data_IF_450831594929
#
_entry.id   IF_450831594929
#
_cell.length_a   1.000
_cell.length_b   1.000
_cell.length_c   1.000
_cell.angle_alpha   90.00
_cell.angle_beta   90.00
_cell.angle_gamma   90.00
#
_symmetry.space_group_name_H-M   'P 1'
#
loop_
_entity.id
_entity.type
_entity.pdbx_description
1 polymer ?
#
# COMPACT_ATOMS: atom_id res chain seq x y z
N UNK A 1 -8.52 18.21 21.98
CA UNK A 1 -8.79 17.63 20.58
C UNK A 1 -7.80 18.28 19.60
N UNK A 2 -6.73 17.75 19.76
CA UNK A 2 -5.38 17.94 18.57
C UNK A 2 -6.02 18.19 17.37
N UNK A 3 -5.91 19.19 16.29
CA UNK A 3 -5.99 19.07 14.84
C UNK A 3 -4.80 18.79 14.54
N UNK A 4 -5.15 16.93 13.95
CA UNK A 4 -4.48 16.43 13.18
C UNK A 4 -4.03 17.47 12.23
N UNK A 5 -2.78 18.07 12.09
CA UNK A 5 -1.84 18.49 10.71
C UNK A 5 -1.50 17.65 9.77
N UNK A 6 -2.43 17.41 9.23
CA UNK A 6 -1.73 16.87 7.86
C UNK A 6 -1.32 17.62 6.88
N UNK A 7 -0.03 17.43 6.70
CA UNK A 7 0.41 17.70 6.27
C UNK A 7 0.38 17.18 4.62
N UNK A 8 0.10 17.76 3.79
CA UNK A 8 -0.28 16.85 2.43
C UNK A 8 0.80 16.09 2.53
N UNK A 9 0.94 14.80 1.97
CA UNK A 9 2.43 13.75 1.67
C UNK A 9 2.65 14.46 0.31
N UNK A 10 3.73 14.75 0.06
CA UNK A 10 4.60 15.11 -1.27
C UNK A 10 4.43 13.83 -2.34
N UNK A 11 3.42 14.22 -3.51
CA UNK A 11 3.94 13.26 -4.33
C UNK A 11 5.54 13.71 -4.81
N UNK A 12 6.49 12.84 -4.66
CA UNK A 12 7.43 12.47 -5.10
C UNK A 12 7.94 11.69 -6.41
N UNK A 13 8.49 11.96 -7.38
CA UNK A 13 8.69 10.84 -8.61
C UNK A 13 10.00 10.68 -8.24
N UNK A 14 10.15 8.93 -7.87
CA UNK A 14 11.14 7.97 -7.73
C UNK A 14 11.94 7.78 -8.91
N UNK A 15 13.25 7.70 -9.14
CA UNK A 15 14.22 7.06 -10.04
C UNK A 15 14.73 6.01 -9.22
N UNK A 16 14.80 5.24 -10.13
CA UNK A 16 15.00 3.37 -10.19
C UNK A 16 15.81 3.03 -9.44
N UNK A 17 15.71 2.62 -7.59
CA UNK A 17 16.81 2.00 -6.67
C UNK A 17 16.81 3.42 -5.85
N UNK A 18 16.37 4.20 -5.11
CA UNK A 18 15.91 5.35 -4.62
C UNK A 18 16.16 4.97 -2.99
N UNK A 19 15.44 3.98 -2.52
CA UNK A 19 15.76 3.12 -1.41
C UNK A 19 16.78 2.15 -1.32
N UNK A 20 18.31 2.78 -1.21
CA UNK A 20 19.37 1.76 -1.17
C UNK A 20 20.16 1.33 0.28
N UNK A 21 19.33 2.41 1.57
CA UNK A 21 19.90 2.56 2.46
C UNK A 21 18.60 2.07 3.69
N UNK A 22 18.98 1.01 4.50
CA UNK A 22 18.03 0.95 5.48
C UNK A 22 18.35 2.28 6.92
N UNK A 23 17.74 3.31 6.08
CA UNK A 23 17.07 4.45 7.29
C UNK A 23 15.76 4.88 7.35
N UNK A 24 15.27 4.63 8.59
CA UNK A 24 14.16 5.00 9.33
C UNK A 24 14.03 7.16 9.21
N UNK A 25 13.00 7.26 9.18
CA UNK A 25 12.66 8.36 9.14
C UNK A 25 13.30 9.33 10.56
N UNK A 26 13.54 10.79 10.63
CA UNK A 26 13.77 10.86 11.84
C UNK A 26 12.66 10.69 13.07
N UNK A 27 11.22 11.22 12.89
CA UNK A 27 10.47 10.68 13.11
C UNK A 27 10.09 9.89 14.18
N UNK A 28 9.97 8.68 13.33
CA UNK A 28 9.86 7.44 13.75
C UNK A 28 10.56 7.23 15.03
N UNK A 29 9.48 6.85 15.94
CA UNK A 29 9.66 6.34 18.12
C UNK A 29 9.16 4.79 17.72
N UNK A 30 8.86 4.41 17.19
CA UNK A 30 8.72 2.83 17.54
C UNK A 30 9.84 1.88 18.39
N UNK A 31 9.40 0.60 18.61
CA UNK A 31 10.06 -0.08 19.86
C UNK A 31 10.78 -0.67 18.85
N UNK A 32 12.04 -1.31 19.74
CA UNK A 32 13.41 -1.61 19.14
C UNK A 32 13.32 -3.03 18.40
N UNK A 33 12.23 -4.36 18.53
CA UNK A 33 11.60 -5.02 18.42
C UNK A 33 11.37 -5.05 16.54
N UNK A 34 10.36 -4.07 16.67
CA UNK A 34 9.61 -3.56 15.06
C UNK A 34 11.16 -2.42 14.39
N UNK A 35 12.07 -2.09 14.87
CA UNK A 35 13.32 -1.87 14.28
C UNK A 35 14.29 -2.93 13.49
N UNK A 36 14.27 -4.16 14.45
CA UNK A 36 15.04 -5.05 14.12
C UNK A 36 14.22 -5.90 13.19
N UNK A 37 13.16 -6.39 13.62
CA UNK A 37 12.32 -6.84 12.60
C UNK A 37 12.32 -6.26 11.32
N UNK A 38 12.22 -5.00 11.00
CA UNK A 38 12.26 -3.88 9.61
C UNK A 38 13.51 -4.29 9.13
N UNK A 39 14.98 -4.71 10.36
CA UNK A 39 16.19 -4.28 9.48
C UNK A 39 16.55 -5.98 9.00
N UNK A 40 15.89 -7.13 9.93
CA UNK A 40 16.05 -8.63 9.13
C UNK A 40 15.36 -8.41 7.72
N UNK A 41 13.85 -8.28 7.73
CA UNK A 41 13.08 -8.68 6.57
C UNK A 41 14.22 -7.27 5.38
N UNK A 42 14.56 -6.28 5.94
CA UNK A 42 15.11 -5.52 4.81
C UNK A 42 16.76 -6.12 4.44
N UNK A 43 17.38 -7.02 5.43
CA UNK A 43 18.16 -7.76 4.57
C UNK A 43 18.12 -9.19 4.03
N UNK A 44 16.82 -9.82 3.97
CA UNK A 44 16.81 -10.60 3.18
C UNK A 44 16.82 -10.90 1.34
N UNK A 45 17.27 -11.78 1.05
CA UNK A 45 16.72 -11.65 -0.59
C UNK A 45 15.54 -12.19 -1.41
N UNK A 46 14.81 -11.76 -2.02
CA UNK A 46 13.48 -12.67 -2.57
C UNK A 46 13.28 -12.48 -3.79
N UNK A 47 12.77 -13.91 -4.50
CA UNK A 47 12.89 -14.68 -5.78
C UNK A 47 11.30 -13.48 -6.13
N UNK A 48 10.41 -13.19 -5.42
CA UNK A 48 9.73 -12.26 -5.68
C UNK A 48 9.47 -11.34 -6.12
N UNK A 49 10.95 -10.22 -5.28
CA UNK A 49 11.39 -8.68 -5.74
C UNK A 49 12.26 -9.04 -7.07
N UNK A 50 12.56 -10.12 -7.54
CA UNK A 50 13.40 -10.65 -8.40
C UNK A 50 15.26 -10.46 -8.20
N UNK A 51 15.21 -10.54 -7.00
CA UNK A 51 16.03 -10.64 -6.42
C UNK A 51 17.20 -11.76 -6.72
N UNK A 52 18.20 -11.36 -6.79
CA UNK A 52 19.27 -12.90 -7.71
C UNK A 52 19.61 -13.49 -6.39
N UNK A 53 19.47 -15.19 -6.94
CA UNK A 53 19.28 -16.02 -6.14
C UNK A 53 18.85 -16.03 -4.46
N UNK A 54 18.02 -15.26 -4.67
CA UNK A 54 16.86 -15.05 -3.23
C UNK A 54 16.37 -16.57 -3.28
N UNK A 55 16.34 -16.35 -1.60
CA UNK A 55 15.49 -18.07 -1.74
C UNK A 55 14.85 -17.80 -0.31
N UNK A 56 14.37 -16.35 0.40
CA UNK A 56 13.81 -15.74 1.51
C UNK A 56 12.04 -15.73 0.98
N UNK A 57 11.06 -16.30 1.51
CA UNK A 57 9.73 -16.46 1.14
C UNK A 57 8.54 -14.78 1.84
N UNK A 58 8.73 -13.94 0.81
CA UNK A 58 8.58 -12.63 1.24
C UNK A 58 6.82 -12.63 1.56
N UNK A 59 6.37 -13.65 1.49
CA UNK A 59 4.76 -13.51 2.55
C UNK A 59 5.21 -13.92 3.85
N UNK A 60 5.65 -14.87 4.20
CA UNK A 60 6.72 -14.99 5.63
C UNK A 60 7.14 -13.62 6.33
N UNK A 61 7.95 -12.89 5.39
CA UNK A 61 8.80 -11.64 6.15
C UNK A 61 7.44 -10.53 5.83
N UNK A 62 6.51 -10.10 5.29
CA UNK A 62 5.59 -9.46 5.70
C UNK A 62 4.56 -9.54 6.85
N UNK A 63 4.26 -11.17 6.82
CA UNK A 63 3.28 -11.49 8.59
C UNK A 63 4.41 -11.38 9.40
N UNK A 64 5.50 -11.54 9.53
CA UNK A 64 6.40 -11.05 10.19
C UNK A 64 6.46 -9.78 10.90
N UNK A 65 6.26 -8.77 10.06
CA UNK A 65 6.49 -7.48 9.90
C UNK A 65 5.12 -7.33 10.55
N UNK A 66 4.05 -7.70 10.07
CA UNK A 66 3.02 -7.39 10.52
C UNK A 66 1.99 -7.64 11.90
N UNK A 67 2.84 -8.75 12.73
CA UNK A 67 2.84 -9.45 13.74
C UNK A 67 3.61 -8.56 14.62
N UNK A 68 4.40 -7.30 14.42
CA UNK A 68 5.03 -6.40 15.12
C UNK A 68 4.18 -4.89 15.30
N UNK A 69 3.14 -4.80 14.60
CA UNK A 69 2.31 -3.59 14.88
C UNK A 69 1.27 -3.92 16.06
N UNK A 70 1.48 -4.38 16.91
CA UNK A 70 0.53 -4.61 17.70
C UNK A 70 -0.11 -5.60 18.01
N UNK A 71 -1.28 -6.23 19.39
CA UNK A 71 -1.76 -7.20 19.51
C UNK A 71 -3.18 -7.29 18.46
N UNK A 72 -3.15 -8.46 17.67
CA UNK A 72 -3.87 -8.55 17.01
C UNK A 72 -5.33 -8.35 17.26
N UNK A 73 -6.84 -7.93 16.51
CA UNK A 73 -7.91 -7.23 16.76
C UNK A 73 -7.69 -6.60 17.86
N UNK A 74 -7.12 -5.53 17.86
CA UNK A 74 -7.48 -4.26 18.39
C UNK A 74 -7.36 -2.67 17.76
N UNK A 75 -7.92 -1.99 17.91
CA UNK A 75 -8.07 -0.92 17.22
C UNK A 75 -6.73 -0.07 17.06
N UNK A 76 -5.97 -0.21 17.62
CA UNK A 76 -4.78 0.49 17.12
C UNK A 76 -4.22 -0.28 16.15
N UNK A 77 -4.02 -1.15 16.02
CA UNK A 77 -3.82 -2.49 15.40
C UNK A 77 -4.42 -2.42 14.03
N UNK A 78 -5.76 -2.35 14.23
CA UNK A 78 -6.50 -1.90 12.74
C UNK A 78 -6.19 -0.89 11.99
N UNK A 79 -6.36 0.18 12.85
CA UNK A 79 -5.86 1.51 12.43
C UNK A 79 -4.58 1.39 11.52
N UNK A 80 -3.62 0.57 12.00
CA UNK A 80 -2.45 0.85 11.57
C UNK A 80 -2.00 -0.22 10.27
N UNK A 81 -2.85 -1.05 9.65
CA UNK A 81 -3.33 -2.07 8.81
C UNK A 81 -4.48 -0.73 7.80
N UNK A 82 -5.03 -0.13 8.14
CA UNK A 82 -5.69 0.71 7.27
C UNK A 82 -4.73 1.63 6.46
N UNK A 83 -3.87 2.41 7.43
CA UNK A 83 -3.16 3.27 6.96
C UNK A 83 -1.75 2.45 6.24
N UNK A 84 -1.88 1.55 6.01
CA UNK A 84 -0.73 0.77 5.43
C UNK A 84 -1.39 0.22 4.17
N UNK A 85 -2.65 -0.02 3.97
CA UNK A 85 -3.30 -0.29 2.67
C UNK A 85 -4.15 1.00 2.12
N UNK A 86 -4.11 1.95 3.10
CA UNK A 86 -4.45 2.97 2.21
C UNK A 86 -3.25 4.25 1.97
N UNK A 87 -1.66 4.04 2.45
CA UNK A 87 -0.55 4.16 1.99
C UNK A 87 -0.50 3.99 0.28
N UNK A 88 -0.62 2.47 0.21
CA UNK A 88 -0.51 1.45 -0.96
C UNK A 88 -1.19 2.12 -1.95
N UNK A 89 -2.89 2.18 -1.73
CA UNK A 89 -3.90 2.54 -2.42
C UNK A 89 -3.73 4.32 -3.02
N UNK A 90 -2.91 5.23 -2.64
CA UNK A 90 -2.24 6.13 -2.83
C UNK A 90 -1.36 6.13 -3.88
N UNK A 91 0.06 5.13 -3.54
CA UNK A 91 0.89 4.66 -4.71
C UNK A 91 -0.03 4.24 -5.79
N UNK A 92 -1.18 3.41 -5.71
CA UNK A 92 -1.69 2.90 -7.18
C UNK A 92 -2.57 3.90 -7.79
N UNK A 93 -2.29 5.11 -7.20
CA UNK A 93 -3.75 5.89 -8.40
C UNK A 93 -2.64 6.49 -9.71
N UNK A 94 -1.28 6.11 -9.62
CA UNK A 94 -1.18 6.78 -10.79
C UNK A 94 -1.48 6.10 -11.88
N UNK A 95 -1.50 4.35 -11.64
CA UNK A 95 -1.92 3.17 -12.45
C UNK A 95 -2.99 3.55 -12.78
N UNK A 96 -3.95 3.51 -12.21
CA UNK A 96 -5.59 4.02 -12.80
C UNK A 96 -5.58 5.37 -13.24
N UNK A 97 -5.00 6.32 -12.90
CA UNK A 97 -5.13 7.77 -14.19
C UNK A 97 -4.47 7.66 -14.90
N UNK A 98 -3.32 6.35 -15.82
CA UNK A 98 -2.42 6.46 -16.55
C UNK A 98 -3.45 5.75 -17.63
N UNK A 99 -4.53 4.66 -17.02
CA UNK A 99 -5.19 3.68 -17.91
C UNK A 99 -6.51 4.36 -18.21
N UNK A 100 -7.46 5.18 -16.98
CA UNK A 100 -8.27 5.35 -16.80
C UNK A 100 -8.33 6.77 -16.48
N UNK A 101 -7.83 7.81 -17.19
CA UNK A 101 -7.92 9.04 -16.40
C UNK A 101 -9.37 9.68 -15.75
N UNK A 102 -10.27 10.02 -16.60
CA UNK A 102 -11.48 10.22 -16.42
C UNK A 102 -12.31 9.40 -14.95
N UNK A 103 -11.16 8.28 -14.40
CA UNK A 103 -12.48 7.42 -13.90
C UNK A 103 -12.41 8.12 -12.29
N UNK A 104 -13.59 8.25 -11.81
CA UNK A 104 -14.04 8.42 -10.37
C UNK A 104 -13.55 7.67 -8.87
N UNK A 105 -13.10 6.69 -9.40
CA UNK A 105 -13.31 5.67 -7.96
C UNK A 105 -12.71 5.56 -6.83
N UNK A 106 -11.33 6.35 -7.22
CA UNK A 106 -9.99 7.00 -6.38
C UNK A 106 -10.40 8.00 -5.64
N UNK A 107 -11.56 9.31 -6.33
CA UNK A 107 -12.08 10.08 -5.23
C UNK A 107 -13.19 9.48 -4.51
N UNK A 108 -14.17 8.69 -5.13
CA UNK A 108 -14.75 7.79 -3.94
C UNK A 108 -14.61 7.00 -2.92
N UNK A 109 -13.01 6.33 -3.64
CA UNK A 109 -12.20 5.39 -2.13
C UNK A 109 -11.59 6.49 -1.16
N UNK A 110 -10.94 7.08 -2.18
CA UNK A 110 -10.74 8.64 -0.72
C UNK A 110 -11.05 9.17 0.35
N UNK A 111 -12.50 9.46 -0.58
CA UNK A 111 -13.28 10.10 0.59
C UNK A 111 -13.66 9.50 1.90
N UNK A 112 -14.09 8.13 1.07
CA UNK A 112 -14.46 6.86 2.14
C UNK A 112 -13.71 6.63 3.82
N UNK A 113 -12.35 6.57 3.18
CA UNK A 113 -11.09 5.92 3.95
C UNK A 113 -11.07 7.66 5.09
N UNK A 114 -10.92 8.55 4.25
CA UNK A 114 -10.67 9.91 4.86
C UNK A 114 -11.88 9.96 5.93
N UNK A 115 -12.97 9.53 5.80
CA UNK A 115 -14.61 9.95 6.48
C UNK A 115 -14.15 8.86 7.59
N UNK A 116 -13.44 7.51 7.32
CA UNK A 116 -13.36 6.44 8.51
C UNK A 116 -12.22 6.80 9.58
N UNK A 117 -11.55 7.49 8.66
CA UNK A 117 -9.96 8.32 9.58
C UNK A 117 -10.47 9.14 10.43
N UNK A 118 -11.67 9.92 10.16
CA UNK A 118 -11.86 11.32 10.76
C UNK A 118 -12.62 10.52 11.98
N UNK A 119 -14.27 10.10 11.69
CA UNK A 119 -15.02 9.54 12.82
C UNK A 119 -14.91 8.51 13.16
N UNK A 120 -14.11 7.19 12.65
CA UNK A 120 -14.11 5.95 12.90
C UNK A 120 -15.60 4.79 12.98
N UNK A 121 -16.20 5.94 12.19
CA UNK A 121 -17.39 5.01 11.49
C UNK A 121 -17.33 3.89 10.95
N UNK A 122 -17.77 2.90 11.65
CA UNK A 122 -17.81 1.52 10.41
C UNK A 122 -18.43 1.59 9.24
N UNK A 123 -18.06 0.51 8.23
CA UNK A 123 -18.48 0.70 6.89
C UNK A 123 -19.16 -0.22 6.49
N UNK A 124 -20.34 -0.31 6.00
CA UNK A 124 -20.83 -1.98 6.02
C UNK A 124 -20.69 -2.50 4.81
N UNK A 125 -20.50 -3.41 5.23
CA UNK A 125 -20.32 -5.02 4.44
C UNK A 125 -20.29 -5.14 3.15
N UNK A 126 -21.36 -4.57 2.37
CA UNK A 126 -21.78 -4.33 1.32
C UNK A 126 -21.41 -3.13 0.47
N UNK A 127 -20.74 -1.87 1.20
CA UNK A 127 -20.20 -0.85 0.75
C UNK A 127 -19.60 -0.72 -0.50
N UNK A 128 -18.36 -2.30 -0.16
CA UNK A 128 -16.98 -1.87 -1.20
C UNK A 128 -17.84 -3.14 -2.31
N UNK A 129 -18.65 -3.30 -2.33
CA UNK A 129 -19.59 -4.53 -4.02
C UNK A 129 -20.03 -2.87 -4.18
N UNK A 130 -20.91 -1.40 -3.73
CA UNK A 130 -21.35 -0.58 -3.94
C UNK A 130 -20.92 0.24 -4.93
N UNK A 131 -19.53 0.56 -4.45
CA UNK A 131 -18.61 1.26 -4.76
C UNK A 131 -18.39 0.71 -6.43
N UNK A 132 -17.96 -0.33 -6.11
CA UNK A 132 -17.48 -1.01 -6.96
C UNK A 132 -18.45 -2.03 -8.39
N UNK A 133 -19.71 -1.39 -7.93
CA UNK A 133 -20.71 -2.46 -8.76
C UNK A 133 -20.52 -1.92 -10.23
N UNK A 134 -20.03 -0.82 -11.23
CA UNK A 134 -20.50 -0.45 -12.38
C UNK A 134 -18.90 -0.07 -13.20
N UNK A 135 -17.99 -1.12 -12.38
CA UNK A 135 -16.66 -1.16 -12.96
C UNK A 135 -16.59 -1.94 -14.50
N UNK A 136 -16.59 -1.74 -15.19
CA UNK A 136 -16.47 -2.27 -16.64
C UNK A 136 -14.75 -2.20 -17.31
N UNK A 137 -14.13 -1.75 -16.28
CA UNK A 137 -12.83 -1.60 -16.40
C UNK A 137 -11.91 -2.32 -15.93
N UNK A 138 -12.38 -2.97 -15.04
CA UNK A 138 -11.92 -4.48 -14.26
C UNK A 138 -11.30 -5.20 -15.16
N UNK A 139 -9.83 -5.75 -15.32
CA UNK A 139 -9.96 -6.61 -16.29
C UNK A 139 -8.89 -6.54 -17.77
N UNK A 140 -8.92 -5.38 -17.98
CA UNK A 140 -8.73 -4.66 -19.50
C UNK A 140 -7.23 -4.70 -19.60
N UNK A 141 -6.94 -4.48 -18.42
CA UNK A 141 -5.23 -4.46 -18.11
C UNK A 141 -4.49 -4.96 -16.66
N UNK A 142 -3.96 -5.45 -16.87
CA UNK A 142 -3.26 -6.63 -15.65
C UNK A 142 -3.26 -5.27 -14.34
N UNK A 143 -2.22 -4.50 -14.87
CA UNK A 143 -1.77 -3.47 -13.93
C UNK A 143 -2.97 -2.50 -13.47
N UNK A 144 -3.81 -2.44 -13.96
CA UNK A 144 -4.97 -1.18 -13.61
C UNK A 144 -6.12 -2.36 -12.98
N UNK A 145 -6.08 -3.43 -13.52
CA UNK A 145 -7.10 -4.34 -12.69
C UNK A 145 -6.45 -4.94 -11.00
N UNK A 146 -4.59 -5.32 -11.14
CA UNK A 146 -4.56 -5.05 -9.84
C UNK A 146 -4.35 -3.44 -8.80
N UNK A 147 -4.37 -2.57 -9.26
CA UNK A 147 -4.45 -1.52 -8.73
C UNK A 147 -6.16 -1.52 -8.34
N UNK A 148 -6.90 -1.64 -8.98
CA UNK A 148 -8.63 -1.96 -8.63
C UNK A 148 -8.75 -2.91 -7.43
N UNK A 149 -7.96 -4.22 -7.43
CA UNK A 149 -7.69 -4.76 -6.61
C UNK A 149 -7.17 -4.12 -4.96
N UNK A 150 -6.09 -3.63 -5.12
CA UNK A 150 -5.96 -2.53 -4.22
C UNK A 150 -6.73 -1.52 -3.56
N UNK A 151 -7.63 -0.64 -4.44
CA UNK A 151 -8.65 0.19 -4.24
C UNK A 151 -9.97 -0.76 -3.16
N UNK A 152 -9.85 -1.99 -3.94
CA UNK A 152 -11.30 -2.89 -3.30
C UNK A 152 -10.76 -3.36 -1.78
N UNK A 153 -9.98 -3.84 -1.19
CA UNK A 153 -8.79 -4.38 -0.38
C UNK A 153 -8.71 -2.82 0.64
N UNK A 154 -8.09 -2.03 0.42
CA UNK A 154 -8.52 -0.66 1.10
C UNK A 154 -9.55 -0.63 1.73
N UNK A 155 -10.82 -0.79 0.72
CA UNK A 155 -12.12 -0.37 1.54
C UNK A 155 -12.32 -1.65 2.76
N UNK A 156 -12.26 -3.01 2.13
CA UNK A 156 -12.56 -4.20 2.65
C UNK A 156 -11.70 -3.75 4.18
N UNK A 157 -10.07 -3.16 4.27
CA UNK A 157 -9.73 -2.96 5.27
C UNK A 157 -10.54 -2.44 6.82
N UNK A 158 -11.07 -1.37 6.22
CA UNK A 158 -12.24 -0.67 7.06
C UNK A 158 -12.79 -1.79 7.66
N UNK A 159 -13.51 -2.58 7.49
CA UNK A 159 -14.33 -3.36 8.57
C UNK A 159 -12.75 -4.64 9.23
N UNK A 160 -12.92 -4.01 10.52
CA UNK A 160 -12.23 -4.45 11.81
C UNK A 160 -11.58 -6.16 11.72
N UNK A 161 -13.00 -6.97 11.02
CA UNK A 161 -12.86 -8.27 10.94
C UNK A 161 -11.74 -8.93 9.50
N UNK A 162 -11.68 -8.01 8.53
CA UNK A 162 -11.58 -8.02 7.04
C UNK A 162 -10.05 -7.31 6.91
N UNK A 163 -9.60 -6.83 8.29
CA UNK A 163 -8.25 -5.80 8.40
C UNK A 163 -7.13 -5.90 7.81
N UNK A 164 -6.54 -7.36 8.46
CA UNK A 164 -5.34 -8.25 8.00
C UNK A 164 -5.01 -9.33 7.01
N UNK A 165 -6.69 -10.05 6.69
CA UNK A 165 -6.23 -10.11 4.75
C UNK A 165 -6.02 -9.38 3.85
N UNK A 166 -7.08 -8.07 4.30
CA UNK A 166 -7.60 -6.98 3.24
C UNK A 166 -5.86 -6.34 3.07
N UNK A 167 -5.13 -5.77 4.15
CA UNK A 167 -3.70 -5.80 4.05
C UNK A 167 -2.97 -6.50 3.17
N UNK A 168 -2.27 -7.62 3.67
CA UNK A 168 -2.21 -8.97 3.19
C UNK A 168 -2.21 -8.59 1.21
N UNK A 169 -3.61 -8.63 1.38
CA UNK A 169 -3.69 -8.65 -0.30
C UNK A 169 -3.21 -7.26 -0.93
N UNK A 170 -3.09 -6.13 -0.23
CA UNK A 170 -2.83 -5.11 -0.54
C UNK A 170 -1.33 -4.74 -1.09
N UNK A 171 -1.50 -5.74 -0.09
CA UNK A 171 0.66 -5.80 -0.20
C UNK A 171 0.92 -6.62 -0.67
N UNK A 172 0.37 -7.93 -0.94
CA UNK A 172 0.72 -8.75 -2.37
C UNK A 172 0.22 -8.15 -3.58
N UNK A 173 -0.78 -7.57 -3.87
CA UNK A 173 -1.17 -6.80 -5.26
C UNK A 173 -0.10 -5.62 -5.80
N UNK A 174 0.70 -5.00 -4.44
CA UNK A 174 1.40 -3.82 -4.85
C UNK A 174 2.86 -4.58 -5.23
N UNK A 175 3.43 -5.36 -4.47
CA UNK A 175 4.85 -5.98 -4.46
C UNK A 175 5.02 -7.32 -5.30
N UNK A 176 3.77 -7.78 -5.80
CA UNK A 176 4.40 -9.18 -6.55
C UNK A 176 3.39 -8.89 -7.76
N UNK A 177 2.33 -7.79 -8.35
CA UNK A 177 1.87 -7.07 -9.14
C UNK A 177 2.25 -6.31 -9.49
N UNK A 178 1.77 -5.66 -10.79
CA UNK A 178 2.21 -4.56 -11.66
C UNK A 178 1.29 -3.01 -11.08
N UNK A 179 0.38 -3.09 -9.95
CA UNK A 179 -0.44 -2.05 -9.96
C UNK A 179 0.09 -0.70 -9.26
N UNK A 180 1.34 -0.63 -8.69
CA UNK A 180 2.47 0.37 -8.19
C UNK A 180 3.03 0.39 -9.43
N UNK A 181 4.13 -0.49 -9.50
CA UNK A 181 5.26 -0.32 -10.81
C UNK A 181 4.65 -1.88 -11.86
N UNK A 182 4.97 -1.05 -12.74
CA UNK A 182 5.51 -2.20 -13.99
C UNK A 182 6.54 -2.88 -14.51
N UNK A 183 7.51 -2.72 -13.57
CA UNK A 183 8.71 -3.47 -13.87
C UNK A 183 9.35 -4.12 -12.39
N UNK A 184 10.60 -5.19 -13.15
CA UNK A 184 11.08 -6.05 -11.95
C UNK A 184 12.13 -5.53 -11.27
N UNK A 185 12.36 -4.06 -11.70
CA UNK A 185 13.62 -3.35 -11.44
C UNK A 185 12.47 -2.36 -10.56
N UNK A 186 11.93 -2.21 -9.97
CA UNK A 186 10.62 -1.08 -9.16
C UNK A 186 10.60 -2.21 -8.01
N UNK A 187 10.75 -3.36 -8.01
CA UNK A 187 9.74 -4.33 -7.21
C UNK A 187 10.40 -4.18 -5.55
N UNK A 188 11.69 -4.19 -5.28
CA UNK A 188 13.08 -4.13 -4.33
C UNK A 188 12.90 -3.15 -4.07
N UNK A 189 12.86 -2.00 -4.49
CA UNK A 189 12.84 -0.43 -4.07
C UNK A 189 11.82 0.23 -3.70
N UNK A 190 9.99 -0.29 -4.15
CA UNK A 190 9.37 -0.08 -3.69
C UNK A 190 9.02 -1.44 -2.39
N UNK A 191 9.49 -2.67 -1.98
CA UNK A 191 10.02 -3.35 -0.78
C UNK A 191 10.40 -2.50 0.14
N UNK A 192 11.43 -2.02 -0.20
CA UNK A 192 12.54 -1.44 0.55
C UNK A 192 11.73 0.14 1.14
N UNK A 193 10.63 0.98 0.22
CA UNK A 193 9.83 2.23 0.88
C UNK A 193 8.57 1.06 1.61
N UNK A 194 8.49 0.19 1.42
CA UNK A 194 7.33 -0.32 2.30
C UNK A 194 7.86 -0.17 3.96
N UNK A 195 9.28 -0.62 4.05
CA UNK A 195 9.77 -1.33 5.17
C UNK A 195 10.00 -0.10 6.14
N UNK A 196 10.80 0.98 5.11
CA UNK A 196 11.41 2.42 5.75
C UNK A 196 10.59 3.33 5.98
N UNK A 197 8.99 3.27 5.34
CA UNK A 197 8.45 4.89 5.17
C UNK A 197 6.90 4.57 5.45
N UNK A 198 6.71 3.38 4.92
CA UNK A 198 4.91 3.42 5.10
C UNK A 198 4.51 2.43 6.54
N UNK A 199 5.19 1.35 6.92
CA UNK A 199 5.43 0.50 8.13
C UNK A 199 5.67 1.60 9.11
N UNK A 200 6.83 2.42 9.42
CA UNK A 200 6.81 3.24 10.47
C UNK A 200 5.89 4.52 10.61
N UNK A 201 5.64 4.82 9.11
CA UNK A 201 4.11 5.57 9.15
C UNK A 201 3.04 5.33 9.75
N UNK A 202 2.47 4.24 9.36
CA UNK A 202 1.44 3.04 9.68
C UNK A 202 1.54 3.33 11.19
N UNK A 203 2.46 2.64 11.61
CA UNK A 203 2.80 2.41 13.60
C UNK A 203 2.47 3.71 13.85
N UNK A 204 2.96 4.55 13.32
CA UNK A 204 2.58 6.34 13.89
C UNK A 204 1.45 6.97 13.37
N UNK A 205 0.27 6.05 13.18
CA UNK A 205 -0.90 6.31 12.80
C UNK A 205 -0.86 7.47 11.53
N UNK A 206 -0.22 7.82 10.58
CA UNK A 206 -0.20 8.70 9.70
C UNK A 206 0.20 7.93 8.49
N UNK A 207 0.15 9.23 7.56
CA UNK A 207 0.75 8.85 6.02
C UNK A 207 2.48 8.86 5.82
N UNK A 208 2.93 8.00 5.12
CA UNK A 208 4.21 8.32 5.00
C UNK A 208 4.58 10.19 4.39
N UNK A 209 5.69 11.10 4.44
CA UNK A 209 6.01 12.00 3.73
C UNK A 209 6.21 12.28 2.38
N UNK A 210 6.20 11.08 1.77
CA UNK A 210 6.44 10.57 0.60
C UNK A 210 5.41 9.51 0.26
N UNK A 211 5.05 9.70 -0.91
CA UNK A 211 4.05 8.73 -1.58
C UNK A 211 5.13 7.80 -2.62
N UNK A 212 5.15 6.65 -2.66
CA UNK A 212 5.72 6.07 -3.86
C UNK A 212 5.64 5.64 -5.30
N UNK A 213 5.31 6.94 -6.20
CA UNK A 213 5.24 7.12 -7.85
C UNK A 213 6.31 7.84 -8.63
N UNK A 214 5.95 6.99 -10.17
CA UNK A 214 6.98 7.16 -10.68
C UNK A 214 6.26 7.56 -11.67
N UNK A 215 7.15 8.11 -12.98
CA UNK A 215 7.06 8.12 -14.30
C UNK A 215 7.27 7.12 -15.01
N UNK A 216 6.51 5.79 -14.89
CA UNK A 216 6.48 4.95 -14.65
C UNK A 216 5.64 4.76 -16.68
N UNK A 217 6.95 4.16 -17.39
CA UNK A 217 6.30 3.82 -18.62
C UNK A 217 5.50 2.36 -18.61
N UNK A 218 4.40 2.62 -18.11
CA UNK A 218 3.13 1.77 -18.76
C UNK A 218 2.81 0.82 -19.90
N UNK A 219 2.94 -0.22 -20.19
CA UNK A 219 2.81 -0.32 -21.49
C UNK A 219 1.46 0.29 -22.15
N UNK A 220 1.65 1.16 -23.43
CA UNK A 220 0.73 1.38 -24.11
C UNK A 220 -0.82 0.76 -24.25
N UNK A 221 -1.64 1.68 -24.17
CA UNK A 221 -3.12 0.84 -24.66
C UNK A 221 -3.21 -0.16 -25.78
N UNK A 222 -3.31 -1.48 -25.75
CA UNK A 222 -2.95 -1.93 -27.31
C UNK A 222 -4.25 -2.30 -26.53
N UNK A 223 -5.01 -1.52 -27.82
CA UNK A 223 -6.66 -1.87 -28.10
C UNK A 223 -6.62 -3.42 -28.62
N UNK A 224 -6.73 -4.70 -28.21
CA UNK A 224 -7.05 -5.95 -28.46
C UNK A 224 -8.36 -5.69 -29.61
N UNK A 225 -8.37 -5.70 -30.87
CA UNK A 225 -9.15 -6.02 -31.52
C UNK A 225 -10.21 -7.09 -31.43
#
# INVERSE_FOLDING_TARGET
>A
MQKIKTAEPSLKKFSRGHYREFRLPQWFNGPEELTKILQEVWNRSYPDLYDRGGEDDLESAIEEVLKTLGIPNTDTTHKRYVYIAWTIALAAEATIKHYFPDDQIFPRVEKQVLLWLESGVEVPDNFVNTVFSDLEQIGKHQASGEAYNILYATLNSLASENAYTAVLDTLYYALTGDAVSGFSAAKRDMFNWLIVEVIPAAYCLRVPDTIYSGKWKFLPLIEYP
#
